data_IF_010261945547
#
_entry.id   IF_010261945547
#
_cell.length_a   1.000
_cell.length_b   1.000
_cell.length_c   1.000
_cell.angle_alpha   90.00
_cell.angle_beta   90.00
_cell.angle_gamma   90.00
#
_symmetry.space_group_name_H-M   'P 1'
#
loop_
_entity.id
_entity.type
_entity.pdbx_description
1 polymer ?
#
# COMPACT_ATOMS: atom_id res chain seq x y z
N UNK A 1 8.97 12.50 6.28
CA UNK A 1 8.96 10.86 7.01
C UNK A 1 7.30 10.76 7.29
N UNK A 2 7.08 9.72 6.51
CA UNK A 2 5.36 9.47 6.80
C UNK A 2 5.25 9.36 8.20
N UNK A 3 4.51 10.48 8.76
CA UNK A 3 3.57 9.98 10.09
C UNK A 3 3.22 8.53 10.71
N UNK A 4 2.53 7.86 9.61
CA UNK A 4 1.94 6.69 9.67
C UNK A 4 3.37 5.06 10.09
N UNK A 5 4.70 5.49 9.71
CA UNK A 5 5.82 4.59 9.42
C UNK A 5 6.37 4.44 10.55
N UNK A 6 6.68 3.70 10.94
CA UNK A 6 7.92 3.49 11.96
C UNK A 6 8.87 2.45 11.58
N UNK A 7 10.12 3.05 11.16
CA UNK A 7 11.06 1.93 10.88
C UNK A 7 11.98 1.59 11.85
N UNK A 8 11.92 0.18 11.93
CA UNK A 8 12.71 -0.56 13.53
C UNK A 8 13.75 -1.18 12.49
N UNK A 9 15.37 -0.92 13.23
CA UNK A 9 16.67 -1.36 12.49
C UNK A 9 17.08 -2.07 13.78
N UNK A 10 16.76 -3.81 13.30
CA UNK A 10 17.77 -4.54 13.80
C UNK A 10 19.24 -4.93 13.37
N UNK A 11 19.83 -5.48 14.17
CA UNK A 11 20.90 -5.90 14.18
C UNK A 11 21.65 -6.37 12.89
N UNK A 12 22.53 -6.66 11.99
CA UNK A 12 22.45 -6.77 10.95
C UNK A 12 21.65 -6.58 9.70
N UNK A 13 21.40 -5.34 9.85
CA UNK A 13 20.47 -4.25 8.29
C UNK A 13 19.33 -4.65 8.09
N UNK A 14 18.74 -5.43 9.16
CA UNK A 14 17.00 -5.77 9.40
C UNK A 14 16.53 -4.78 9.46
N UNK A 15 15.28 -4.05 8.55
CA UNK A 15 14.58 -2.92 8.54
C UNK A 15 13.24 -3.67 8.64
N UNK A 16 12.32 -3.50 9.82
CA UNK A 16 11.09 -3.75 9.52
C UNK A 16 10.45 -2.17 9.61
N UNK A 17 9.29 -2.25 9.09
CA UNK A 17 8.75 -1.25 8.54
C UNK A 17 7.04 -1.45 9.32
N UNK A 18 7.21 -0.95 11.06
CA UNK A 18 5.83 -0.84 11.11
C UNK A 18 4.36 0.16 11.33
N UNK A 19 3.50 -0.42 10.95
CA UNK A 19 2.33 0.49 10.65
C UNK A 19 2.00 0.74 11.83
N UNK A 20 1.91 2.22 12.57
CA UNK A 20 1.24 2.83 13.85
C UNK A 20 0.72 3.32 13.96
N UNK A 21 0.32 4.08 12.44
CA UNK A 21 -1.27 4.81 12.57
C UNK A 21 -1.69 4.39 11.68
N UNK A 22 -3.07 4.31 11.41
CA UNK A 22 -3.87 4.01 10.22
C UNK A 22 -4.10 5.26 9.16
N UNK A 23 -3.55 5.22 8.03
CA UNK A 23 -3.22 6.66 6.82
C UNK A 23 -4.86 6.60 6.37
N UNK A 24 -5.92 5.78 6.58
CA UNK A 24 -7.39 6.46 5.51
C UNK A 24 -7.92 6.88 7.07
N UNK A 25 -8.11 6.88 8.44
CA UNK A 25 -8.61 7.21 9.50
C UNK A 25 -7.70 7.81 10.48
N UNK A 26 -6.49 7.58 10.34
CA UNK A 26 -5.87 8.01 11.81
C UNK A 26 -5.87 7.28 13.43
N UNK A 27 -6.54 5.86 13.07
CA UNK A 27 -6.19 5.05 14.16
C UNK A 27 -5.19 4.51 14.67
N UNK A 28 -5.17 5.01 15.64
CA UNK A 28 -3.56 4.41 16.31
C UNK A 28 -3.85 2.92 16.99
N UNK A 29 -2.31 2.03 15.89
CA UNK A 29 -2.48 0.68 16.19
C UNK A 29 -1.45 0.19 17.45
N UNK A 30 -2.57 -1.11 18.63
CA UNK A 30 -1.62 -1.56 19.29
C UNK A 30 -0.65 -2.25 18.74
N UNK A 31 0.30 -2.62 19.55
CA UNK A 31 1.72 -3.22 19.32
C UNK A 31 0.83 -4.66 18.76
N UNK A 32 0.06 -5.46 19.72
CA UNK A 32 -0.11 -7.27 19.23
C UNK A 32 -1.76 -7.24 18.44
N UNK A 33 -2.16 -5.72 17.80
CA UNK A 33 -3.19 -6.07 17.26
C UNK A 33 -3.24 -5.98 15.46
N UNK A 34 -4.26 -6.66 15.46
CA UNK A 34 -4.60 -7.08 14.08
C UNK A 34 -5.06 -5.91 12.49
N UNK A 35 -3.95 -5.11 12.36
CA UNK A 35 -4.15 -4.09 11.81
C UNK A 35 -4.37 -4.69 10.23
N UNK A 36 -4.23 -5.57 9.62
CA UNK A 36 -5.06 -6.28 8.59
C UNK A 36 -6.17 -6.12 8.05
N UNK A 37 -6.89 -6.94 9.38
CA UNK A 37 -8.56 -7.00 9.74
C UNK A 37 -9.13 -5.32 9.66
N UNK A 38 -8.66 -4.50 10.22
CA UNK A 38 -8.83 -3.30 10.57
C UNK A 38 -8.42 -2.62 9.21
N UNK A 39 -7.73 -2.63 8.44
CA UNK A 39 -7.45 -2.31 7.07
C UNK A 39 -8.23 -2.41 6.41
N UNK A 40 -8.96 -3.88 6.30
CA UNK A 40 -10.53 -4.07 5.19
C UNK A 40 -11.23 -3.62 5.17
N UNK A 41 -11.24 -3.46 6.51
CA UNK A 41 -12.74 -1.70 6.37
C UNK A 41 -12.97 -0.91 5.82
N UNK A 42 -12.14 -0.67 5.15
CA UNK A 42 -11.29 0.70 4.40
C UNK A 42 -11.83 0.41 3.01
N UNK A 43 -12.47 1.35 2.26
CA UNK A 43 -12.16 1.20 0.65
C UNK A 43 -11.33 1.56 0.00
N UNK A 44 -10.70 1.25 -1.10
CA UNK A 44 -9.47 1.98 -1.47
C UNK A 44 -9.46 3.84 -1.64
N UNK A 45 -10.81 3.96 -1.64
CA UNK A 45 -10.29 5.59 -1.95
C UNK A 45 -10.55 6.17 -0.67
N UNK A 46 -10.82 5.57 0.68
CA UNK A 46 -10.24 6.35 1.77
C UNK A 46 -8.30 6.48 1.59
N UNK A 47 -7.83 5.41 1.06
CA UNK A 47 -6.32 5.56 0.65
C UNK A 47 -5.98 6.45 -0.55
N UNK A 48 -7.04 7.21 -1.11
CA UNK A 48 -6.75 7.82 -2.17
C UNK A 48 -6.35 7.01 -3.50
N UNK A 49 -7.13 5.68 -3.47
CA UNK A 49 -6.74 4.78 -4.72
C UNK A 49 -8.18 4.59 -5.58
N UNK A 50 -7.84 4.30 -6.83
CA UNK A 50 -9.16 3.96 -7.86
C UNK A 50 -9.78 3.35 -6.66
N UNK A 51 -11.27 3.14 -7.28
CA UNK A 51 -12.28 1.72 -6.44
C UNK A 51 -11.59 0.66 -7.51
N UNK A 52 -11.54 -0.14 -6.67
CA UNK A 52 -11.80 -1.80 -7.09
C UNK A 52 -12.37 -2.36 -8.38
N UNK A 53 -11.63 -2.67 -9.60
CA UNK A 53 -12.28 -2.63 -11.04
C UNK A 53 -12.46 -1.53 -12.04
N UNK A 54 -12.00 -0.29 -11.47
CA UNK A 54 -11.72 0.81 -12.69
C UNK A 54 -10.50 0.68 -12.56
N UNK A 55 -10.15 0.05 -13.93
CA UNK A 55 -8.94 0.51 -14.52
C UNK A 55 -8.52 1.54 -15.42
N UNK A 56 -7.51 2.02 -16.35
CA UNK A 56 -7.42 3.42 -16.92
C UNK A 56 -7.46 2.03 -18.31
N UNK A 57 -8.07 2.97 -19.12
CA UNK A 57 -8.61 2.62 -20.44
C UNK A 57 -7.86 2.00 -21.44
N UNK A 58 -6.08 2.23 -20.84
CA UNK A 58 -5.08 1.40 -21.65
C UNK A 58 -4.54 0.17 -21.02
N UNK A 59 -5.25 -0.14 -19.50
CA UNK A 59 -4.59 -1.08 -18.85
C UNK A 59 -4.31 -2.49 -19.60
N UNK A 60 -5.07 -3.15 -21.17
CA UNK A 60 -4.93 -3.98 -21.77
C UNK A 60 -3.86 -3.87 -22.53
N UNK A 61 -3.61 -2.72 -22.99
CA UNK A 61 -2.76 -2.31 -23.95
C UNK A 61 -1.05 -2.85 -23.70
N UNK A 62 -0.62 -4.02 -24.14
CA UNK A 62 0.55 -4.42 -24.05
C UNK A 62 1.48 -3.71 -23.78
N UNK A 63 1.89 -3.59 -22.90
CA UNK A 63 3.34 -2.57 -22.04
C UNK A 63 4.56 -2.53 -22.95
N UNK A 64 4.85 -3.18 -24.21
CA UNK A 64 5.69 -3.58 -24.88
C UNK A 64 5.32 -3.90 -26.36
N UNK A 65 4.54 -2.83 -26.83
CA UNK A 65 4.45 -3.20 -28.71
C UNK A 65 5.52 -3.68 -29.80
N UNK A 66 5.51 -4.92 -29.55
CA UNK A 66 6.76 -5.78 -30.41
C UNK A 66 7.03 -5.28 -31.56
N UNK A 67 8.10 -4.15 -31.95
CA UNK A 67 8.64 -3.45 -33.14
C UNK A 67 9.63 -5.45 -33.42
N UNK A 68 8.68 -5.86 -34.29
CA UNK A 68 9.14 -6.59 -35.07
C UNK A 68 10.23 -6.31 -36.00
N UNK A 69 11.81 -5.80 -35.76
CA UNK A 69 12.45 -5.11 -37.16
C UNK A 69 12.06 -6.30 -38.42
N UNK A 70 12.48 -5.26 -39.42
CA UNK A 70 12.42 -6.06 -40.79
C UNK A 70 13.56 -6.54 -41.13
#
# INVERSE_FOLDING_TARGET
>A
MSRYLRVAVYTRSRERVHLEICPACGYDFDRDEDRHHHIADHAPEDFGLSPLGETAPDHDEPLFAGGVGD
#
